data_IF_104440885984
#
_entry.id   IF_104440885984
#
_cell.length_a   1.000
_cell.length_b   1.000
_cell.length_c   1.000
_cell.angle_alpha   90.00
_cell.angle_beta   90.00
_cell.angle_gamma   90.00
#
_symmetry.space_group_name_H-M   'P 1'
#
loop_
_entity.id
_entity.type
_entity.pdbx_description
1 polymer ?
#
# COMPACT_ATOMS: atom_id res chain seq x y z
N UNK A 1 17.04 -9.60 -5.00
CA UNK A 1 16.73 -9.44 -6.67
C UNK A 1 15.34 -9.84 -7.00
N UNK A 2 14.65 -8.78 -7.31
CA UNK A 2 12.77 -8.86 -7.48
C UNK A 2 12.90 -8.64 -9.05
N UNK A 3 12.16 -9.89 -9.81
CA UNK A 3 12.13 -9.48 -11.16
C UNK A 3 11.09 -9.04 -11.54
N UNK A 4 10.90 -7.56 -12.40
CA UNK A 4 9.98 -7.28 -12.73
C UNK A 4 9.14 -7.69 -13.58
N UNK A 5 8.05 -8.91 -13.38
CA UNK A 5 7.51 -9.77 -14.33
C UNK A 5 6.32 -8.70 -14.21
N UNK A 6 5.98 -8.07 -15.27
CA UNK A 6 4.22 -7.69 -15.68
C UNK A 6 3.62 -8.86 -15.75
N UNK A 7 2.93 -8.98 -15.02
CA UNK A 7 1.81 -10.06 -14.75
C UNK A 7 0.68 -9.30 -15.92
N UNK A 8 0.14 -10.67 -16.92
CA UNK A 8 -0.84 -10.01 -17.89
C UNK A 8 -2.19 -9.79 -16.64
N UNK A 9 -2.97 -9.18 -17.18
CA UNK A 9 -4.70 -9.60 -16.50
C UNK A 9 -4.84 -10.69 -16.03
N UNK A 10 -4.52 -11.97 -17.09
CA UNK A 10 -4.83 -13.06 -16.41
C UNK A 10 -4.27 -13.96 -15.18
N UNK A 11 -2.73 -13.50 -15.53
CA UNK A 11 -2.17 -13.76 -14.33
C UNK A 11 -2.53 -13.45 -12.98
N UNK A 12 -3.21 -11.85 -12.76
CA UNK A 12 -3.87 -11.63 -11.92
C UNK A 12 -4.76 -12.13 -11.37
N UNK A 13 -5.75 -12.68 -12.62
CA UNK A 13 -7.17 -12.98 -12.32
C UNK A 13 -7.15 -14.49 -11.87
N UNK A 14 -5.99 -15.30 -12.45
CA UNK A 14 -5.86 -17.22 -11.91
C UNK A 14 -5.08 -17.20 -10.53
N UNK A 15 -4.28 -15.73 -10.12
CA UNK A 15 -4.11 -15.48 -8.77
C UNK A 15 -4.83 -15.31 -7.76
N UNK A 16 -5.81 -14.09 -8.13
CA UNK A 16 -7.13 -14.27 -7.63
C UNK A 16 -8.47 -15.56 -7.46
N UNK A 17 -8.22 -16.25 -7.94
CA UNK A 17 -9.29 -17.31 -8.20
C UNK A 17 -9.06 -18.21 -7.56
N UNK A 18 -7.12 -18.81 -7.19
CA UNK A 18 -6.52 -19.47 -6.38
C UNK A 18 -6.37 -18.69 -5.02
N UNK A 19 -7.00 -17.72 -4.57
CA UNK A 19 -7.13 -17.33 -3.27
C UNK A 19 -8.36 -17.04 -2.82
N UNK A 20 -9.15 -17.00 -3.47
CA UNK A 20 -10.32 -17.31 -3.34
C UNK A 20 -11.46 -18.70 -3.04
N UNK A 21 -10.74 -19.44 -3.55
CA UNK A 21 -10.84 -20.93 -3.54
C UNK A 21 -10.27 -21.39 -2.27
N UNK A 22 -9.06 -20.97 -1.71
CA UNK A 22 -8.28 -20.57 -0.09
C UNK A 22 -8.98 -20.37 0.78
N UNK A 23 -9.85 -19.11 0.70
CA UNK A 23 -10.88 -18.23 1.43
C UNK A 23 -11.97 -19.17 2.15
N UNK A 24 -12.28 -20.01 0.82
CA UNK A 24 -13.51 -20.66 1.35
C UNK A 24 -13.66 -22.15 1.25
N UNK A 25 -12.23 -22.69 1.39
CA UNK A 25 -11.96 -23.89 1.90
C UNK A 25 -11.58 -24.13 3.69
N UNK A 26 -12.44 -24.68 4.14
CA UNK A 26 -12.89 -25.43 5.30
C UNK A 26 -10.96 -26.02 5.76
N UNK A 27 -10.48 -26.14 6.78
CA UNK A 27 -9.38 -25.95 6.90
C UNK A 27 -8.29 -25.41 6.43
N UNK A 28 -8.31 -24.45 5.69
CA UNK A 28 -7.17 -23.51 5.10
C UNK A 28 -7.07 -22.47 6.15
N UNK A 29 -5.72 -22.04 5.94
CA UNK A 29 -5.49 -20.90 7.07
C UNK A 29 -6.38 -19.34 6.44
N UNK A 30 -6.67 -19.24 5.55
CA UNK A 30 -7.75 -18.27 5.34
C UNK A 30 -9.25 -18.31 5.31
N UNK A 31 -9.42 -19.45 5.72
CA UNK A 31 -11.05 -20.01 5.86
C UNK A 31 -11.06 -18.80 7.70
N UNK A 32 -12.47 -18.45 7.50
CA UNK A 32 -12.87 -17.74 8.73
C UNK A 32 -12.43 -16.14 9.12
N UNK A 33 -11.77 -15.70 8.19
CA UNK A 33 -11.18 -14.60 8.49
C UNK A 33 -12.06 -13.38 8.68
N UNK A 34 -11.79 -12.54 9.67
CA UNK A 34 -13.10 -11.21 10.16
C UNK A 34 -13.22 -11.07 8.75
N UNK A 35 -14.77 -10.63 8.61
CA UNK A 35 -15.07 -9.60 7.66
C UNK A 35 -16.36 -8.28 7.94
N UNK A 36 -15.41 -7.34 7.07
CA UNK A 36 -16.22 -5.44 6.96
C UNK A 36 -16.63 -5.86 6.02
N UNK A 37 -17.78 -4.74 5.69
CA UNK A 37 -18.43 -4.25 4.71
C UNK A 37 -17.63 -2.92 4.66
N UNK A 38 -17.19 -3.28 2.62
CA UNK A 38 -16.40 -2.27 2.01
C UNK A 38 -17.14 -1.23 1.81
N UNK A 39 -17.54 0.01 2.73
CA UNK A 39 -18.50 0.76 2.46
C UNK A 39 -20.33 0.69 1.85
N UNK A 40 -20.55 1.29 0.78
CA UNK A 40 -21.65 0.95 0.26
C UNK A 40 -21.72 0.39 -1.23
N UNK A 41 -20.29 -0.46 -1.42
CA UNK A 41 -20.05 -1.18 -2.85
C UNK A 41 -20.74 -2.55 -3.04
N UNK A 42 -21.01 -2.67 -1.88
CA UNK A 42 -21.21 -3.99 -2.17
C UNK A 42 -20.41 -5.28 -1.86
N UNK A 43 -18.56 -4.89 -1.78
CA UNK A 43 -17.78 -5.52 -1.60
C UNK A 43 -17.31 -6.16 0.35
N UNK A 44 -16.88 -7.27 0.17
CA UNK A 44 -16.40 -6.71 1.78
C UNK A 44 -14.78 -7.51 1.46
N UNK A 45 -14.46 -6.76 2.97
CA UNK A 45 -13.03 -7.08 3.16
C UNK A 45 -12.36 -8.17 4.31
N UNK A 46 -11.99 -9.01 3.99
CA UNK A 46 -11.60 -9.92 4.58
C UNK A 46 -10.40 -9.64 5.11
N UNK A 47 -9.87 -9.31 6.21
CA UNK A 47 -8.25 -9.36 6.88
C UNK A 47 -7.40 -10.34 7.92
N UNK A 48 -6.73 -9.53 7.57
CA UNK A 48 -5.34 -10.32 9.04
C UNK A 48 -4.51 -10.29 8.95
N UNK A 49 -3.57 -9.88 10.20
CA UNK A 49 -2.65 -9.43 9.79
C UNK A 49 -1.44 -10.67 10.34
N UNK A 50 0.36 -10.57 9.69
CA UNK A 50 0.94 -11.47 9.86
C UNK A 50 2.13 -11.09 9.96
N UNK A 51 3.13 -11.45 10.54
CA UNK A 51 4.57 -10.61 10.20
C UNK A 51 4.74 -8.83 10.80
N UNK A 52 3.63 -8.26 10.95
CA UNK A 52 3.76 -7.06 10.97
C UNK A 52 2.89 -6.38 9.66
N UNK A 53 2.44 -7.36 8.94
CA UNK A 53 2.20 -7.22 7.61
C UNK A 53 0.32 -7.12 7.86
N UNK A 54 -0.42 -6.00 7.08
CA UNK A 54 -1.75 -6.25 7.03
C UNK A 54 -2.50 -6.54 5.68
N UNK A 55 -2.98 -8.20 5.65
CA UNK A 55 -3.60 -8.44 4.17
C UNK A 55 -5.00 -8.29 4.32
N UNK A 56 -5.49 -7.62 3.31
CA UNK A 56 -7.03 -6.91 2.58
C UNK A 56 -7.55 -7.83 1.73
N UNK A 57 -8.35 -8.71 1.60
CA UNK A 57 -9.01 -9.64 0.81
C UNK A 57 -10.05 -9.07 0.69
N UNK A 58 -10.59 -8.56 -0.93
CA UNK A 58 -11.68 -7.75 -1.01
C UNK A 58 -12.20 -8.54 -2.34
N UNK A 59 -13.61 -9.23 -1.64
CA UNK A 59 -14.55 -9.79 -2.16
C UNK A 59 -15.81 -9.54 -2.84
N UNK A 60 -16.24 -9.78 -3.83
CA UNK A 60 -17.29 -9.73 -4.65
C UNK A 60 -18.27 -10.26 -4.46
N UNK A 61 -19.35 -10.80 -3.06
CA UNK A 61 -20.07 -11.65 -3.06
C UNK A 61 -21.16 -12.29 -4.69
N UNK A 62 -21.65 -11.49 -4.95
CA UNK A 62 -22.51 -10.85 -6.32
C UNK A 62 -22.29 -11.54 -6.96
N UNK A 63 -21.04 -11.55 -7.66
CA UNK A 63 -20.25 -12.31 -8.62
C UNK A 63 -18.97 -13.74 -7.90
N UNK A 64 -19.47 -14.16 -6.54
CA UNK A 64 -18.47 -15.14 -6.46
C UNK A 64 -17.36 -14.77 -6.83
N UNK A 65 -16.83 -13.97 -6.28
CA UNK A 65 -14.89 -14.21 -6.66
C UNK A 65 -14.51 -13.30 -5.63
N UNK A 66 -13.07 -13.31 -5.82
CA UNK A 66 -12.31 -11.76 -5.29
C UNK A 66 -12.31 -11.18 -6.22
N UNK A 67 -12.39 -9.76 -5.90
CA UNK A 67 -12.63 -8.61 -6.56
C UNK A 67 -10.87 -8.29 -6.79
N UNK A 68 -9.90 -8.52 -5.54
CA UNK A 68 -8.45 -8.43 -5.81
C UNK A 68 -8.26 -8.38 -4.39
N UNK A 69 -6.99 -7.65 -3.44
CA UNK A 69 -6.17 -7.60 -2.75
C UNK A 69 -5.35 -6.20 -2.79
N UNK A 70 -5.23 -6.05 -0.98
CA UNK A 70 -4.02 -5.26 -0.61
C UNK A 70 -3.28 -5.45 0.08
N UNK A 71 -1.97 -5.37 0.13
CA UNK A 71 -1.33 -6.34 1.49
C UNK A 71 -0.16 -4.78 1.58
N UNK A 72 -0.24 -4.33 2.92
CA UNK A 72 0.14 -2.96 3.83
C UNK A 72 1.58 -4.22 3.57
N UNK A 73 3.00 -4.02 3.00
CA UNK A 73 4.20 -4.94 3.47
C UNK A 73 5.01 -4.11 4.17
N UNK A 74 6.05 -4.51 5.13
CA UNK A 74 6.81 -4.03 6.08
C UNK A 74 7.93 -3.78 4.92
N UNK A 75 9.27 -2.83 5.19
CA UNK A 75 10.08 -2.53 4.37
C UNK A 75 11.34 -3.08 5.21
N UNK A 76 11.54 -4.00 5.09
CA UNK A 76 13.25 -4.61 5.62
C UNK A 76 13.94 -3.47 5.31
N UNK A 77 14.16 -2.91 4.08
CA UNK A 77 15.07 -2.28 3.29
C UNK A 77 15.39 -1.04 4.22
N UNK A 78 14.85 -0.19 4.97
CA UNK A 78 14.17 0.91 6.02
C UNK A 78 15.21 0.83 7.44
N UNK A 79 15.33 1.84 8.59
CA UNK A 79 15.63 1.22 9.56
C UNK A 79 14.56 1.08 10.76
N UNK A 80 14.64 -0.21 11.44
CA UNK A 80 13.69 -0.96 12.11
C UNK A 80 12.89 0.18 13.10
N UNK A 81 13.64 1.13 13.06
CA UNK A 81 11.94 2.53 14.14
C UNK A 81 11.42 2.95 12.87
N UNK A 82 11.55 3.41 11.84
CA UNK A 82 10.64 3.77 10.52
C UNK A 82 9.77 2.06 9.58
N UNK A 83 10.16 0.77 9.92
CA UNK A 83 9.64 0.02 9.81
C UNK A 83 8.23 -0.35 10.58
N UNK A 84 8.60 0.03 11.81
CA UNK A 84 7.45 -0.34 12.65
C UNK A 84 6.23 1.00 12.26
N UNK A 85 6.06 1.95 11.72
CA UNK A 85 5.26 3.51 11.21
C UNK A 85 4.76 3.41 9.65
N UNK A 86 5.80 2.95 9.06
CA UNK A 86 5.76 2.69 7.08
C UNK A 86 5.14 1.33 7.13
N UNK A 87 4.21 1.22 5.94
CA UNK A 87 3.91 0.14 4.95
C UNK A 87 3.87 0.48 3.50
N UNK A 88 4.50 -0.09 2.74
CA UNK A 88 4.25 -0.21 1.47
C UNK A 88 3.30 -1.06 0.64
N UNK A 89 1.77 -0.32 0.72
CA UNK A 89 0.95 -0.78 -0.20
C UNK A 89 0.82 -1.34 -1.40
N UNK A 90 1.11 -2.83 -1.57
CA UNK A 90 0.77 -3.65 -2.67
C UNK A 90 -0.28 -4.24 -3.01
N UNK A 91 -1.28 -3.71 -4.49
CA UNK A 91 -2.43 -4.17 -4.49
C UNK A 91 -2.59 -4.53 -6.06
N UNK A 92 -3.05 -5.59 -6.15
CA UNK A 92 -3.57 -6.54 -7.49
C UNK A 92 -5.45 -6.60 -7.21
N UNK A 93 -6.18 -6.13 -8.77
CA UNK A 93 -7.60 -5.94 -8.92
C UNK A 93 -7.47 -6.51 -9.90
N UNK A 94 -8.67 -7.53 -10.13
CA UNK A 94 -9.27 -7.69 -10.96
C UNK A 94 -9.93 -6.36 -12.00
N UNK A 95 -9.78 -6.61 -13.35
CA UNK A 95 -10.41 -5.72 -14.28
C UNK A 95 -11.67 -4.95 -13.86
N UNK A 96 -12.78 -5.62 -13.55
CA UNK A 96 -14.30 -5.77 -13.21
C UNK A 96 -13.76 -4.98 -11.88
N UNK A 97 -13.04 -4.41 -10.93
CA UNK A 97 -12.70 -4.09 -9.62
C UNK A 97 -11.58 -2.85 -9.97
N UNK A 98 -11.02 -2.25 -11.22
CA UNK A 98 -10.06 -1.70 -11.42
C UNK A 98 -10.86 -0.06 -11.61
N UNK A 99 -10.40 0.82 -11.46
CA UNK A 99 -11.26 2.51 -11.72
C UNK A 99 -12.40 2.78 -11.09
N UNK A 100 -12.82 2.01 -9.97
CA UNK A 100 -14.19 1.71 -8.78
C UNK A 100 -13.92 2.61 -7.25
N UNK A 101 -12.61 2.93 -7.71
CA UNK A 101 -12.16 3.26 -6.03
C UNK A 101 -11.65 2.30 -5.27
N UNK A 102 -11.60 1.10 -5.49
CA UNK A 102 -11.67 -0.28 -4.61
C UNK A 102 -10.34 0.05 -3.77
N UNK A 103 -8.94 0.71 -4.42
CA UNK A 103 -7.96 0.25 -3.90
C UNK A 103 -7.70 2.48 -3.01
N UNK A 104 -8.37 3.21 -3.43
CA UNK A 104 -8.65 4.50 -2.63
C UNK A 104 -9.09 4.25 -1.95
N UNK A 105 -10.54 3.19 -1.13
CA UNK A 105 -10.70 3.23 0.34
C UNK A 105 -10.06 2.23 0.68
N UNK A 106 -9.06 1.50 0.39
CA UNK A 106 -8.37 0.66 1.33
C UNK A 106 -7.15 1.63 1.85
N UNK A 107 -6.35 2.06 0.97
CA UNK A 107 -5.20 3.17 1.09
C UNK A 107 -5.98 4.13 2.09
N UNK A 108 -7.31 4.84 1.92
CA UNK A 108 -7.82 5.33 3.27
C UNK A 108 -8.20 5.01 4.13
N UNK A 109 -8.93 4.08 4.28
CA UNK A 109 -8.69 3.42 5.36
C UNK A 109 -7.52 3.03 6.34
N UNK A 110 -6.25 2.30 6.04
CA UNK A 110 -5.05 2.74 6.71
C UNK A 110 -4.79 4.02 6.85
N UNK A 111 -5.08 4.91 5.96
CA UNK A 111 -3.85 6.34 6.52
C UNK A 111 -5.26 6.97 7.48
N UNK A 112 -6.48 6.81 7.79
CA UNK A 112 -7.64 7.06 8.62
C UNK A 112 -6.95 6.48 9.89
N UNK A 113 -6.55 5.27 9.66
CA UNK A 113 -6.39 4.75 11.27
C UNK A 113 -4.88 4.80 11.28
N UNK A 114 -4.40 5.82 10.43
CA UNK A 114 -2.71 6.38 11.23
C UNK A 114 -1.41 5.67 10.61
N UNK A 115 -1.49 4.85 9.61
CA UNK A 115 -0.61 4.33 9.08
C UNK A 115 -0.80 5.01 7.83
N UNK A 116 1.71 5.43 8.40
CA UNK A 116 2.06 5.99 7.43
C UNK A 116 2.60 4.88 6.11
N UNK A 117 2.03 5.10 5.05
CA UNK A 117 2.58 4.87 3.62
C UNK A 117 3.93 4.91 2.60
N UNK A 118 4.52 4.76 1.98
CA UNK A 118 5.60 4.45 1.46
C UNK A 118 5.53 3.91 -0.32
N UNK A 119 5.11 5.11 -1.11
CA UNK A 119 5.19 3.88 -2.60
C UNK A 119 6.31 3.19 -2.93
N UNK A 120 5.89 2.57 -3.90
CA UNK A 120 7.27 1.31 -4.31
C UNK A 120 7.98 2.20 -5.47
N UNK A 121 9.07 1.26 -6.04
CA UNK A 121 10.01 1.86 -6.12
C UNK A 121 9.36 2.26 -7.83
N UNK A 122 8.55 1.57 -8.60
CA UNK A 122 7.99 1.35 -9.55
C UNK A 122 6.56 1.74 -9.43
N UNK A 123 6.23 2.76 -10.07
CA UNK A 123 4.20 2.82 -10.03
C UNK A 123 4.11 2.35 -11.02
N UNK A 124 3.63 2.14 -11.31
CA UNK A 124 2.28 2.21 -12.78
C UNK A 124 1.26 3.57 -12.82
N UNK A 125 1.36 4.24 -14.07
CA UNK A 125 0.60 5.03 -13.55
C UNK A 125 -0.82 5.08 -13.39
N UNK A 126 -1.83 4.32 -12.97
CA UNK A 126 -3.04 3.93 -12.01
C UNK A 126 -2.38 4.40 -10.76
N UNK A 127 -1.10 3.53 -10.01
CA UNK A 127 -0.80 3.84 -9.16
C UNK A 127 0.12 5.12 -8.51
N UNK A 128 0.80 6.05 -9.83
CA UNK A 128 0.78 7.37 -9.12
C UNK A 128 -0.51 8.10 -9.14
N UNK A 129 -1.42 8.19 -10.41
CA UNK A 129 -2.71 8.92 -10.21
C UNK A 129 -3.51 8.70 -8.55
N UNK A 130 -3.50 7.25 -8.48
CA UNK A 130 -3.60 7.13 -6.69
C UNK A 130 -3.26 7.75 -5.75
N UNK A 131 -1.86 7.81 -5.92
CA UNK A 131 -1.03 8.48 -4.86
C UNK A 131 -0.98 9.82 -5.58
N UNK A 132 -1.12 10.76 -6.33
CA UNK A 132 -1.56 12.04 -6.58
C UNK A 132 -2.84 12.93 -5.66
N UNK A 133 -3.91 11.65 -5.75
CA UNK A 133 -5.20 11.87 -5.70
C UNK A 133 -4.73 12.09 -3.76
N UNK A 134 -4.55 11.16 -2.85
CA UNK A 134 -4.17 10.64 -1.55
C UNK A 134 -3.49 11.94 -1.15
N UNK A 135 -2.16 12.40 -2.49
CA UNK A 135 -1.59 13.52 -1.56
C UNK A 135 -2.18 14.93 -1.13
N UNK A 136 -3.71 14.95 -1.53
CA UNK A 136 -4.46 16.01 -1.99
C UNK A 136 -4.93 16.27 -0.27
N UNK A 137 -5.77 15.17 0.27
CA UNK A 137 -6.49 14.94 1.53
C UNK A 137 -5.34 14.29 2.88
N UNK A 138 -4.17 14.02 2.21
CA UNK A 138 -3.37 13.65 3.21
C UNK A 138 -1.49 14.28 3.11
N UNK A 139 -1.17 14.39 4.58
CA UNK A 139 0.04 15.39 4.83
C UNK A 139 1.21 14.13 3.62
N UNK A 140 1.90 14.72 2.66
CA UNK A 140 2.77 14.02 2.04
C UNK A 140 4.16 14.86 2.02
N UNK A 141 5.32 14.00 1.28
CA UNK A 141 6.24 14.23 0.51
C UNK A 141 7.28 13.38 0.05
N UNK A 142 8.05 13.64 -0.25
CA UNK A 142 9.31 12.75 -1.19
C UNK A 142 10.38 12.08 -0.10
N UNK A 143 11.00 11.11 0.02
CA UNK A 143 12.07 10.32 0.48
C UNK A 143 12.82 9.67 -0.04
N UNK A 144 14.09 10.18 0.12
CA UNK A 144 15.29 9.25 -0.20
C UNK A 144 15.20 7.76 0.25
N UNK A 145 15.25 6.91 0.21
CA UNK A 145 15.34 5.64 0.34
C UNK A 145 16.64 4.44 -0.16
N UNK A 146 18.23 5.10 0.48
CA UNK A 146 19.31 4.75 0.15
C UNK A 146 20.12 4.10 1.43
N UNK A 147 20.92 3.14 1.03
CA UNK A 147 21.58 2.78 2.24
C UNK A 147 21.37 2.33 3.36
N UNK A 148 19.89 1.82 3.53
CA UNK A 148 19.48 1.36 5.02
C UNK A 148 18.71 3.29 5.77
N UNK A 149 18.79 3.79 4.63
CA UNK A 149 18.16 5.30 5.21
C UNK A 149 17.18 5.89 5.11
N UNK A 150 16.44 7.05 5.60
CA UNK A 150 15.05 8.00 5.62
C UNK A 150 15.73 9.30 4.93
N UNK A 151 15.70 9.85 4.24
CA UNK A 151 15.84 11.76 4.12
C UNK A 151 15.16 12.16 3.55
N UNK A 152 14.41 12.86 4.34
CA UNK A 152 13.35 13.81 3.99
C UNK A 152 13.72 14.71 2.60
N UNK A 153 12.95 14.76 1.16
CA UNK A 153 13.33 15.43 0.25
C UNK A 153 12.53 16.93 -0.06
N UNK A 154 11.64 17.07 0.94
CA UNK A 154 10.35 18.40 0.14
C UNK A 154 9.68 17.68 -0.06
N UNK A 155 8.10 18.72 -0.32
CA UNK A 155 7.02 18.38 -0.73
C UNK A 155 7.07 18.06 -1.86
N UNK A 156 7.95 18.68 -2.50
CA UNK A 156 7.94 18.81 -3.85
C UNK A 156 9.42 18.35 -4.60
N UNK A 157 9.77 17.56 -5.45
CA UNK A 157 11.09 17.18 -6.20
C UNK A 157 11.13 17.59 -7.42
N UNK A 158 12.20 17.97 -8.14
CA UNK A 158 12.70 18.17 -9.70
C UNK A 158 12.78 16.61 -10.11
N UNK A 159 12.08 16.65 -11.52
CA UNK A 159 11.25 15.46 -11.75
C UNK A 159 12.44 14.43 -12.33
N UNK A 160 13.77 14.69 -12.17
CA UNK A 160 14.91 13.89 -12.23
C UNK A 160 15.03 13.05 -10.94
N UNK A 161 14.78 13.65 -10.23
CA UNK A 161 14.53 13.32 -8.64
C UNK A 161 13.41 12.38 -8.40
N UNK A 162 12.46 12.59 -8.91
CA UNK A 162 11.13 12.12 -9.16
C UNK A 162 11.09 10.19 -9.40
N UNK A 163 11.65 10.70 -10.62
CA UNK A 163 12.34 9.17 -11.45
C UNK A 163 12.75 8.81 -10.80
N UNK A 164 13.70 9.03 -9.76
CA UNK A 164 15.11 8.40 -9.38
C UNK A 164 14.43 7.01 -8.50
N UNK A 165 14.91 6.11 -8.80
CA UNK A 165 14.89 4.47 -8.20
C UNK A 165 14.92 4.50 -6.64
N UNK A 166 15.45 5.25 -5.98
CA UNK A 166 15.51 5.71 -4.46
C UNK A 166 14.39 6.50 -4.22
N UNK A 167 13.87 7.21 -4.82
CA UNK A 167 13.22 8.56 -4.11
C UNK A 167 11.50 7.70 -4.06
N UNK A 168 11.02 7.83 -3.14
CA UNK A 168 9.31 7.63 -2.68
C UNK A 168 8.56 8.21 -2.24
N UNK A 169 7.42 8.59 -2.79
CA UNK A 169 5.81 9.37 -2.32
C UNK A 169 5.89 8.62 -0.73
N UNK A 170 5.94 9.65 0.08
CA UNK A 170 5.61 9.40 1.41
C UNK A 170 4.15 10.18 1.91
N UNK A 171 3.15 9.19 2.52
CA UNK A 171 2.05 9.90 2.92
C UNK A 171 2.16 9.67 4.32
N UNK A 172 1.58 10.67 5.38
CA UNK A 172 1.22 10.77 6.60
C UNK A 172 -0.10 10.20 6.68
N UNK A 173 -0.47 9.06 7.83
CA UNK A 173 -1.50 8.78 8.44
C UNK A 173 -2.08 10.04 9.37
N UNK A 174 -3.55 9.84 9.47
CA UNK A 174 -4.08 10.83 10.54
C UNK A 174 -3.57 10.89 11.86
N UNK A 175 -3.52 12.05 12.26
CA UNK A 175 -2.85 12.38 13.81
C UNK A 175 -1.26 12.30 13.29
N UNK A 176 -0.91 12.19 12.44
CA UNK A 176 1.01 12.55 12.04
C UNK A 176 1.23 13.57 11.53
N UNK A 177 2.20 14.63 11.88
CA UNK A 177 2.91 15.54 11.48
C UNK A 177 4.54 15.15 11.21
N UNK A 178 4.81 16.17 10.59
CA UNK A 178 6.03 15.30 9.61
C UNK A 178 7.03 15.13 11.14
N UNK A 179 6.97 16.29 11.32
CA UNK A 179 8.17 16.30 12.46
C UNK A 179 7.84 15.43 13.70
N UNK A 180 7.13 14.97 14.27
CA UNK A 180 6.69 14.16 14.85
C UNK A 180 7.13 12.70 14.21
N UNK A 181 6.69 12.44 12.86
CA UNK A 181 7.21 11.21 12.38
C UNK A 181 8.53 10.92 11.76
N UNK A 182 9.37 12.12 11.73
CA UNK A 182 10.71 12.29 11.76
C UNK A 182 11.55 11.78 12.72
N UNK A 183 11.30 12.22 13.65
CA UNK A 183 11.57 11.76 15.40
C UNK A 183 11.48 10.33 15.51
N UNK A 184 10.18 9.74 15.25
CA UNK A 184 9.70 8.74 15.61
C UNK A 184 10.17 7.53 14.43
N UNK A 185 10.86 7.91 12.93
CA UNK A 185 11.91 7.15 11.99
C UNK A 185 12.99 7.58 12.17
N UNK A 186 13.05 8.49 13.01
CA UNK A 186 15.00 9.10 13.01
C UNK A 186 14.94 9.68 10.82
N UNK A 187 14.29 9.79 10.35
CA UNK A 187 14.01 10.48 9.47
C UNK A 187 14.91 12.01 9.63
N UNK A 188 16.06 11.86 8.45
CA UNK A 188 17.11 12.76 8.16
C UNK A 188 16.37 13.77 7.31
N UNK A 189 16.83 15.47 7.85
CA UNK A 189 16.58 16.45 6.46
C UNK A 189 17.52 16.19 5.34
N UNK A 190 17.05 16.33 4.18
CA UNK A 190 18.11 16.31 3.34
C UNK A 190 19.49 17.18 3.38
N UNK A 191 19.62 18.63 3.81
CA UNK A 191 20.39 19.52 4.26
C UNK A 191 21.22 18.97 5.16
N UNK A 192 21.37 17.97 6.42
CA UNK A 192 22.39 17.56 7.20
C UNK A 192 23.24 16.93 6.10
N UNK A 193 24.30 17.36 5.40
CA UNK A 193 25.35 16.56 4.26
C UNK A 193 25.91 18.35 4.45
#
# INVERSE_FOLDING_TARGET
MRIDVQHSQRDIDDELDALYARLHQPGHRLHGLPAVALGRSGLIVRHREADGEYFLYVENPAARELAGYTVFNRLPEIPRRADRHLRAPHTRLRGSAQRRGVATTLYRWGLDAGLCLISGARQSVGAAQLWGALAHDYRHGFVDVEGRALRYLGATVPDHVHDALHTRRLLLGRGWDLAAFARATGMADAASR
#
